data_IF_513759419079
#
_entry.id   IF_513759419079
#
_cell.length_a   1.000
_cell.length_b   1.000
_cell.length_c   1.000
_cell.angle_alpha   90.00
_cell.angle_beta   90.00
_cell.angle_gamma   90.00
#
_symmetry.space_group_name_H-M   'P 1'
#
loop_
_entity.id
_entity.type
_entity.pdbx_description
1 polymer ?
#
# COMPACT_ATOMS: atom_id res chain seq x y z
N UNK A 1 -11.71 3.28 -13.12
CA UNK A 1 -10.56 3.91 -14.02
C UNK A 1 -9.43 3.98 -13.26
N UNK A 2 -8.59 3.56 -13.57
CA UNK A 2 -6.67 3.68 -12.85
C UNK A 2 -6.16 4.94 -13.25
N UNK A 3 -5.85 5.45 -12.53
CA UNK A 3 -4.51 6.05 -12.24
C UNK A 3 -3.27 5.93 -11.73
N UNK A 4 -2.30 6.21 -12.23
CA UNK A 4 -0.89 6.36 -12.03
C UNK A 4 -0.58 7.80 -11.30
N UNK A 5 -0.05 8.00 -9.85
CA UNK A 5 0.52 8.95 -9.21
C UNK A 5 1.56 8.39 -8.87
N UNK A 6 2.38 9.78 -8.87
CA UNK A 6 3.88 9.87 -8.92
C UNK A 6 4.19 10.57 -7.94
N UNK A 7 5.09 10.31 -6.86
CA UNK A 7 5.58 11.07 -5.46
C UNK A 7 6.97 11.36 -5.58
N UNK A 8 6.99 12.39 -5.11
CA UNK A 8 8.37 13.14 -4.71
C UNK A 8 9.24 13.18 -3.42
N UNK A 9 9.67 11.84 -3.24
CA UNK A 9 10.03 11.68 -1.59
C UNK A 9 11.30 12.15 -0.97
N UNK A 10 11.97 11.63 0.13
CA UNK A 10 13.43 12.37 0.54
C UNK A 10 14.02 10.89 0.15
N UNK A 11 14.98 10.88 0.15
CA UNK A 11 15.81 9.31 -0.29
C UNK A 11 16.57 8.66 1.03
N UNK A 12 15.44 9.11 2.43
CA UNK A 12 14.86 7.65 3.08
C UNK A 12 14.19 6.95 2.97
N UNK A 13 13.05 7.72 2.27
CA UNK A 13 11.87 7.31 1.59
C UNK A 13 11.92 6.26 0.12
N UNK A 14 13.59 6.17 -0.21
CA UNK A 14 13.66 6.01 -1.14
C UNK A 14 13.67 7.16 -2.94
N UNK A 15 13.71 8.27 -2.11
CA UNK A 15 13.49 8.87 -3.55
C UNK A 15 11.76 8.98 -3.94
N UNK A 16 12.18 9.51 -5.64
CA UNK A 16 11.14 9.76 -6.18
C UNK A 16 9.99 8.03 -6.43
N UNK A 17 9.12 7.80 -6.16
CA UNK A 17 8.12 6.99 -5.93
C UNK A 17 6.60 6.60 -6.57
N UNK A 18 5.96 5.69 -6.88
CA UNK A 18 4.62 5.92 -8.05
C UNK A 18 3.80 4.45 -7.11
N UNK A 19 2.38 5.18 -7.36
CA UNK A 19 1.33 4.25 -6.78
C UNK A 19 0.60 4.41 -8.21
N UNK A 20 -0.10 3.27 -8.07
CA UNK A 20 -1.24 3.13 -8.85
C UNK A 20 -2.89 3.50 -7.89
N UNK A 21 -3.77 3.71 -8.26
CA UNK A 21 -5.47 3.82 -7.79
C UNK A 21 -6.30 4.01 -8.43
N UNK A 22 -7.19 2.95 -8.37
CA UNK A 22 -8.49 2.50 -8.79
C UNK A 22 -9.75 3.25 -7.81
N UNK A 23 -10.28 3.94 -8.48
CA UNK A 23 -11.98 4.30 -7.69
C UNK A 23 -12.50 3.24 -8.44
N UNK A 24 -13.94 2.91 -7.45
CA UNK A 24 -15.03 1.83 -8.08
C UNK A 24 -16.07 3.04 -8.78
N UNK A 25 -17.01 3.30 -9.58
CA UNK A 25 -17.74 3.40 -9.50
C UNK A 25 -18.75 4.09 -8.32
N UNK A 26 -18.73 5.05 -7.80
CA UNK A 26 -19.93 5.54 -6.97
C UNK A 26 -18.90 5.49 -5.41
N UNK A 27 -18.13 5.31 -5.40
CA UNK A 27 -17.53 4.99 -4.11
C UNK A 27 -17.54 6.48 -3.08
N UNK A 28 -17.80 7.17 -3.99
CA UNK A 28 -18.04 8.66 -2.94
C UNK A 28 -19.50 9.12 -2.36
N UNK A 29 -20.58 8.23 -2.49
CA UNK A 29 -22.22 8.42 -2.44
C UNK A 29 -21.81 7.96 -0.95
N UNK A 30 -22.58 8.67 -0.18
CA UNK A 30 -23.30 8.95 1.35
C UNK A 30 -22.92 9.62 2.66
N UNK A 31 -21.39 10.03 2.34
CA UNK A 31 -20.67 11.06 3.37
C UNK A 31 -19.63 10.05 4.55
N UNK A 32 -19.98 8.20 4.18
CA UNK A 32 -19.14 7.72 4.83
C UNK A 32 -17.66 7.17 4.27
N UNK A 33 -16.99 7.19 5.30
CA UNK A 33 -15.29 6.92 4.72
C UNK A 33 -15.10 5.86 4.04
N UNK A 34 -15.02 6.00 2.51
CA UNK A 34 -14.31 4.97 1.89
C UNK A 34 -13.84 3.70 2.06
N UNK A 35 -13.98 2.39 1.95
CA UNK A 35 -12.61 1.38 2.43
C UNK A 35 -11.59 1.65 1.51
N UNK A 36 -10.39 1.60 1.65
CA UNK A 36 -9.41 1.43 0.96
C UNK A 36 -8.65 0.58 1.21
N UNK A 37 -8.30 -0.60 0.23
CA UNK A 37 -6.92 -1.77 0.03
C UNK A 37 -5.45 -1.43 -0.53
N UNK A 38 -4.95 -1.51 0.28
CA UNK A 38 -3.14 -1.33 0.33
C UNK A 38 -2.74 -2.43 0.05
N UNK A 39 -2.46 -2.99 -1.80
CA UNK A 39 -1.90 -3.90 -2.41
C UNK A 39 -0.90 -4.14 -2.40
N UNK A 40 0.13 -4.74 -1.50
CA UNK A 40 1.69 -4.75 -1.74
C UNK A 40 1.91 -5.64 -2.30
N UNK A 41 2.96 -5.58 -3.44
CA UNK A 41 3.42 -6.57 -4.01
C UNK A 41 4.28 -7.44 -3.41
N UNK A 42 4.76 -8.39 -4.23
CA UNK A 42 5.87 -9.79 -3.64
C UNK A 42 7.14 -9.32 -4.35
N UNK A 43 8.37 -9.64 -3.33
CA UNK A 43 9.48 -9.01 -3.77
C UNK A 43 9.76 -9.39 -5.76
N UNK A 44 10.80 -8.08 -6.15
CA UNK A 44 10.92 -8.25 -7.53
C UNK A 44 9.79 -8.09 -8.58
N UNK A 45 8.16 -8.33 -8.25
CA UNK A 45 7.21 -7.60 -9.00
C UNK A 45 6.92 -6.24 -9.13
N UNK A 46 5.65 -6.22 -9.57
CA UNK A 46 5.55 -4.83 -10.01
C UNK A 46 3.92 -4.94 -9.28
N UNK A 47 3.13 -3.07 -9.10
CA UNK A 47 1.87 -2.48 -8.87
C UNK A 47 0.86 -3.22 -9.70
N UNK A 48 1.37 -3.32 -11.05
CA UNK A 48 0.19 -3.76 -12.02
C UNK A 48 0.00 -5.03 -11.96
N UNK A 49 0.59 -5.95 -11.31
CA UNK A 49 0.74 -7.37 -11.30
C UNK A 49 -0.32 -7.63 -10.31
N UNK A 50 0.28 -6.88 -9.44
CA UNK A 50 -0.55 -7.57 -7.93
C UNK A 50 -2.12 -6.47 -7.64
N UNK A 51 -2.32 -5.52 -8.43
CA UNK A 51 -3.31 -4.92 -8.64
C UNK A 51 -4.44 -5.85 -9.42
N UNK A 52 -4.09 -6.38 -9.82
CA UNK A 52 -4.99 -7.66 -10.85
C UNK A 52 -5.87 -8.81 -10.09
N UNK A 53 -4.36 -9.15 -8.81
CA UNK A 53 -5.70 -9.86 -7.32
C UNK A 53 -6.67 -9.16 -7.25
N UNK A 54 -6.68 -8.18 -6.94
CA UNK A 54 -7.70 -7.43 -6.29
C UNK A 54 -9.18 -6.41 -7.48
N UNK A 55 -8.37 -6.46 -8.60
CA UNK A 55 -9.14 -5.24 -9.45
C UNK A 55 -11.01 -5.55 -9.73
N UNK A 56 -11.09 -6.76 -10.06
CA UNK A 56 -12.06 -7.48 -10.12
C UNK A 56 -13.08 -7.08 -9.32
N UNK A 57 -12.35 -6.95 -7.60
CA UNK A 57 -13.62 -7.01 -7.12
C UNK A 57 -14.28 -5.71 -6.69
N UNK A 58 -13.19 -4.96 -7.18
CA UNK A 58 -13.30 -3.38 -6.89
C UNK A 58 -14.80 -2.91 -6.60
N UNK A 59 -16.21 -2.98 -8.18
CA UNK A 59 -16.90 -2.48 -8.39
C UNK A 59 -18.18 -3.07 -7.89
N UNK A 60 -18.17 -4.50 -7.19
CA UNK A 60 -19.10 -5.10 -6.28
C UNK A 60 -18.84 -5.16 -4.93
N UNK A 61 -17.22 -4.97 -4.73
CA UNK A 61 -17.48 -4.65 -2.63
C UNK A 61 -16.91 -3.08 -2.52
N UNK A 62 -17.16 -2.09 -3.36
CA UNK A 62 -17.23 -0.64 -3.48
C UNK A 62 -15.87 -0.29 -2.26
N UNK A 63 -14.71 -0.53 -2.72
CA UNK A 63 -13.49 0.01 -1.99
C UNK A 63 -12.50 0.51 -3.12
N UNK A 64 -11.88 1.59 -2.81
CA UNK A 64 -10.69 2.10 -3.13
C UNK A 64 -9.38 1.20 -3.57
N UNK A 65 -8.76 1.32 -4.31
CA UNK A 65 -7.93 -0.03 -4.66
C UNK A 65 -6.43 0.80 -5.05
N UNK A 66 -5.83 0.90 -3.70
CA UNK A 66 -4.27 1.44 -3.74
C UNK A 66 -3.36 0.22 -4.11
N UNK A 67 -2.82 0.39 -5.42
CA UNK A 67 -1.08 -0.62 -5.61
C UNK A 67 -0.18 0.09 -5.57
N UNK A 68 1.03 0.11 -4.52
CA UNK A 68 1.97 1.04 -4.54
C UNK A 68 3.20 0.47 -5.04
N UNK A 69 3.88 0.69 -5.53
CA UNK A 69 5.66 0.25 -6.40
C UNK A 69 6.46 0.32 -5.16
N UNK A 70 7.26 -0.53 -4.85
CA UNK A 70 7.89 -0.78 -4.00
C UNK A 70 9.42 -0.55 -4.21
N UNK A 71 10.65 -0.04 -3.61
CA UNK A 71 11.44 0.62 -3.89
C UNK A 71 12.63 -0.01 -4.60
N UNK A 72 13.48 0.82 -6.02
CA UNK A 72 13.97 0.33 -6.98
C UNK A 72 15.45 0.01 -6.23
N UNK A 73 16.36 -0.70 -7.08
CA UNK A 73 15.97 -0.93 -8.43
C UNK A 73 15.28 -2.60 -8.35
N UNK A 74 15.43 -3.56 -7.20
CA UNK A 74 15.13 -4.69 -7.26
C UNK A 74 13.42 -4.95 -6.82
N UNK A 75 12.62 -3.45 -6.66
CA UNK A 75 11.43 -3.84 -6.54
C UNK A 75 10.90 -4.62 -5.17
N UNK A 76 11.65 -4.20 -4.03
CA UNK A 76 11.64 -4.61 -2.67
C UNK A 76 10.95 -3.63 -1.45
N UNK A 77 10.45 -3.92 -0.94
CA UNK A 77 9.84 -3.85 0.82
C UNK A 77 10.56 -3.92 2.14
N UNK A 78 10.89 -2.96 2.53
CA UNK A 78 11.73 -2.66 4.10
C UNK A 78 10.62 -3.40 4.94
N UNK A 79 10.42 -5.10 4.84
CA UNK A 79 9.61 -5.65 5.72
C UNK A 79 10.39 -6.04 7.31
N UNK A 80 10.91 -5.58 7.22
CA UNK A 80 12.19 -6.14 8.66
C UNK A 80 13.00 -7.01 8.10
N UNK A 81 12.09 -8.28 8.38
CA UNK A 81 12.47 -10.01 8.05
C UNK A 81 13.05 -9.92 6.49
N UNK A 82 12.09 -10.10 6.06
CA UNK A 82 12.68 -10.20 4.05
C UNK A 82 13.43 -9.00 3.50
N UNK A 83 14.03 -9.83 3.18
CA UNK A 83 14.84 -8.98 1.56
C UNK A 83 15.34 -7.59 0.68
N UNK A 84 15.75 -8.27 -0.02
CA UNK A 84 15.86 -6.72 -1.37
C UNK A 84 17.03 -5.39 -0.70
N UNK A 85 17.26 -4.88 -1.31
CA UNK A 85 17.95 -3.69 -1.09
C UNK A 85 17.08 -2.39 -0.03
N UNK A 86 16.11 -2.58 -0.18
CA UNK A 86 14.90 -1.28 0.87
C UNK A 86 15.17 -2.22 2.03
N UNK A 87 15.28 -3.57 2.67
CA UNK A 87 15.72 -3.76 4.17
C UNK A 87 17.30 -3.56 4.23
N UNK A 88 18.12 -3.88 3.29
CA UNK A 88 19.65 -3.97 3.18
C UNK A 88 19.77 -2.32 3.90
N UNK A 89 19.34 -1.11 2.95
CA UNK A 89 19.36 0.15 3.32
C UNK A 89 18.60 0.91 3.77
N UNK A 90 17.66 -0.26 4.75
CA UNK A 90 16.76 0.40 6.02
C UNK A 90 16.00 1.35 5.26
N UNK A 91 15.09 1.42 3.92
CA UNK A 91 14.36 2.49 3.33
C UNK A 91 12.52 2.33 4.15
N UNK A 92 12.72 3.96 4.37
CA UNK A 92 11.32 4.25 4.49
C UNK A 92 10.20 3.99 4.16
N UNK A 93 9.87 2.62 4.04
CA UNK A 93 8.69 2.13 3.05
C UNK A 93 7.56 2.45 3.77
N UNK A 94 7.37 2.64 5.48
CA UNK A 94 6.38 3.35 6.04
C UNK A 94 5.81 4.76 6.04
N UNK A 95 6.64 5.45 5.75
CA UNK A 95 6.61 7.01 5.69
C UNK A 95 6.25 7.11 4.15
N UNK A 96 6.98 5.98 3.12
CA UNK A 96 6.41 6.26 1.87
C UNK A 96 4.32 5.60 1.76
N UNK A 97 4.27 4.91 2.68
CA UNK A 97 3.11 4.62 2.55
C UNK A 97 1.93 5.33 3.27
N UNK A 98 2.40 6.16 4.50
CA UNK A 98 1.87 7.04 5.03
C UNK A 98 1.62 8.56 4.09
N UNK A 99 2.57 8.58 2.76
CA UNK A 99 2.36 9.87 1.75
C UNK A 99 1.93 9.39 1.12
N UNK A 100 1.35 8.24 0.67
CA UNK A 100 0.18 7.89 -0.35
C UNK A 100 -1.17 8.08 0.48
N UNK A 101 -1.30 7.98 1.99
CA UNK A 101 -2.47 8.45 1.92
C UNK A 101 -2.75 10.07 1.95
N UNK A 102 -1.79 10.54 2.70
CA UNK A 102 -1.76 11.92 2.52
C UNK A 102 -1.89 12.38 1.75
N UNK A 103 -1.15 12.15 0.10
CA UNK A 103 -1.26 12.17 -1.54
C UNK A 103 -2.78 12.28 -1.76
N UNK A 104 -3.65 10.86 -1.24
CA UNK A 104 -4.80 10.62 -1.92
C UNK A 104 -6.18 11.47 -0.72
N UNK A 105 -5.86 11.84 0.40
CA UNK A 105 -6.32 12.97 0.90
C UNK A 105 -6.88 14.40 0.43
N UNK A 106 -5.20 14.66 0.08
CA UNK A 106 -5.02 16.22 -0.67
C UNK A 106 -5.41 16.27 -1.94
N UNK A 107 -5.56 15.24 -2.99
CA UNK A 107 -5.66 14.90 -4.26
C UNK A 107 -7.06 14.56 -4.71
N UNK A 108 -7.80 13.51 -3.85
CA UNK A 108 -9.16 13.25 -4.28
C UNK A 108 -10.13 13.49 -3.10
N UNK A 109 -11.36 14.11 -4.02
CA UNK A 109 -12.68 14.47 -3.03
C UNK A 109 -13.05 13.06 -2.51
N UNK A 110 -12.07 12.54 -1.58
CA UNK A 110 -12.91 11.00 -0.92
C UNK A 110 -12.47 11.75 0.76
N UNK A 111 -14.00 11.31 1.06
CA UNK A 111 -13.59 10.57 2.80
C UNK A 111 -13.29 9.60 3.07
N UNK A 112 -12.01 9.65 3.87
CA UNK A 112 -11.06 8.22 4.24
C UNK A 112 -10.62 8.25 5.20
N UNK A 113 -9.92 7.54 5.78
CA UNK A 113 -9.30 7.82 7.57
C UNK A 113 -8.97 6.27 7.96
N UNK A 114 -7.88 6.79 8.48
CA UNK A 114 -7.21 5.11 9.14
C UNK A 114 -8.25 4.35 9.31
N UNK A 115 -9.39 4.19 10.04
CA UNK A 115 -10.36 3.55 10.38
C UNK A 115 -10.88 2.74 9.37
N UNK A 116 -10.59 3.21 7.77
CA UNK A 116 -11.61 2.23 6.93
C UNK A 116 -9.70 2.07 5.62
N UNK A 117 -8.92 1.83 5.80
CA UNK A 117 -7.40 1.70 5.51
C UNK A 117 -7.25 0.15 5.91
N UNK A 118 -6.89 -0.37 4.74
CA UNK A 118 -6.62 -1.97 4.89
C UNK A 118 -4.99 -2.42 4.59
N UNK A 119 -4.45 -3.25 4.69
CA UNK A 119 -3.31 -3.26 4.30
C UNK A 119 -3.53 -5.05 3.57
N UNK A 120 -2.63 -5.23 2.46
CA UNK A 120 -2.83 -6.49 2.16
C UNK A 120 -1.60 -6.34 1.01
N UNK A 121 -1.24 -7.97 0.99
CA UNK A 121 0.27 -7.96 0.08
C UNK A 121 0.57 -9.20 0.15
N UNK A 122 1.48 -10.19 -0.95
CA UNK A 122 1.88 -11.53 -1.21
C UNK A 122 3.41 -11.28 -0.59
N UNK A 123 4.01 -12.23 0.22
CA UNK A 123 5.57 -12.97 0.38
C UNK A 123 6.69 -11.37 0.46
N UNK A 124 7.26 -10.72 0.41
CA UNK A 124 7.46 -9.58 1.03
C UNK A 124 6.72 -8.59 0.77
N UNK A 125 5.56 -8.16 0.44
CA UNK A 125 4.15 -7.11 0.18
C UNK A 125 3.91 -7.85 1.87
N UNK A 126 3.51 -9.01 1.91
CA UNK A 126 3.20 -9.73 3.37
C UNK A 126 3.72 -9.21 4.31
N UNK A 127 5.45 -8.87 4.56
CA UNK A 127 6.29 -8.82 5.39
C UNK A 127 5.94 -7.85 5.90
N UNK A 128 6.10 -6.60 4.90
CA UNK A 128 5.68 -5.15 5.13
C UNK A 128 3.99 -5.06 5.23
N UNK A 129 2.99 -5.42 5.42
CA UNK A 129 1.85 -5.09 6.20
C UNK A 129 1.92 -5.96 7.44
N UNK A 130 2.30 -7.25 7.67
CA UNK A 130 2.60 -7.74 8.75
C UNK A 130 3.35 -6.94 9.65
N UNK A 131 3.77 -6.16 9.24
CA UNK A 131 5.12 -5.26 9.94
C UNK A 131 3.97 -3.81 10.50
N UNK A 132 3.24 -3.34 9.52
CA UNK A 132 2.46 -1.89 10.18
C UNK A 132 1.86 -2.73 11.33
N UNK A 133 1.03 -3.88 11.19
CA UNK A 133 0.20 -4.14 12.29
C UNK A 133 1.21 -4.39 13.85
N UNK A 134 2.21 -4.52 14.01
CA UNK A 134 2.72 -4.41 14.92
C UNK A 134 3.75 -2.89 15.43
N UNK A 135 3.35 -1.99 14.73
CA UNK A 135 4.01 -0.53 14.75
C UNK A 135 3.01 0.32 15.84
N UNK A 136 3.80 1.30 16.27
CA UNK A 136 2.91 2.62 16.98
C UNK A 136 3.50 3.85 16.43
N UNK A 137 2.64 4.87 15.74
CA UNK A 137 1.26 4.71 15.60
C UNK A 137 1.31 3.48 14.04
N UNK A 138 0.02 3.20 14.10
CA UNK A 138 -0.28 2.12 12.70
C UNK A 138 -0.85 3.50 11.77
N UNK A 139 -0.53 2.72 10.24
CA UNK A 139 -1.61 2.61 9.54
C UNK A 139 -2.73 1.96 9.11
N UNK A 140 -2.60 0.80 8.98
CA UNK A 140 -3.43 0.08 8.46
C UNK A 140 -4.60 -0.31 9.76
N UNK A 141 -5.75 -0.14 9.31
CA UNK A 141 -6.64 -0.78 10.49
C UNK A 141 -6.71 -2.21 11.08
N UNK A 142 -6.72 -2.97 9.50
CA UNK A 142 -6.46 -4.67 9.64
C UNK A 142 -5.26 -4.83 8.16
N UNK A 143 -4.65 -5.79 8.51
CA UNK A 143 -3.83 -6.42 7.50
C UNK A 143 -4.29 -7.88 7.85
N UNK A 144 -4.14 -8.27 5.96
CA UNK A 144 -4.13 -9.49 5.77
C UNK A 144 -3.05 -10.30 4.48
N UNK A 145 -1.44 -10.59 5.45
CA UNK A 145 -0.51 -10.84 4.74
C UNK A 145 -0.74 -12.21 4.09
N UNK A 146 0.09 -12.34 2.75
CA UNK A 146 -0.19 -13.86 2.52
C UNK A 146 1.04 -14.27 2.02
N UNK A 147 1.75 -15.67 2.78
CA UNK A 147 3.22 -15.83 2.52
C UNK A 147 4.23 -14.87 3.17
N UNK A 148 3.71 -13.95 3.82
CA UNK A 148 4.31 -13.00 4.29
C UNK A 148 4.20 -13.16 6.12
N UNK A 149 5.51 -13.52 7.21
CA UNK A 149 5.34 -13.83 8.30
C UNK A 149 4.25 -12.78 9.10
N UNK A 150 3.67 -12.73 9.92
CA UNK A 150 3.11 -12.38 10.93
C UNK A 150 3.50 -12.70 12.32
N UNK A 151 4.55 -13.58 12.10
CA UNK A 151 5.26 -13.72 13.53
C UNK A 151 6.81 -13.57 13.51
N UNK A 152 7.54 -12.24 13.90
CA UNK A 152 8.83 -11.78 13.59
C UNK A 152 9.19 -12.22 15.50
N UNK A 153 10.05 -12.70 15.55
CA UNK A 153 11.04 -12.78 17.36
C UNK A 153 11.21 -11.25 17.27
#
# INVERSE_FOLDING_TARGET
TTQTRKLNLTPEMGGPRRYLIDFPHDVCKHGKPAPVIFSMHGFGSRPDSQREDYIRYTPQAGFILVSPAANLPDYSWNGGACCGIARRKKIDDYGFLNAIFDDIIATFNVTISKSSLFGSGHSNGGFISSLDARREPRLFAAVSPSSGSLCGK
#
